data_IF_992964862409
#
_entry.id   IF_992964862409
#
_cell.length_a   1.000
_cell.length_b   1.000
_cell.length_c   1.000
_cell.angle_alpha   90.00
_cell.angle_beta   90.00
_cell.angle_gamma   90.00
#
_symmetry.space_group_name_H-M   'P 1'
#
loop_
_entity.id
_entity.type
_entity.pdbx_description
1 polymer ?
#
# COMPACT_ATOMS: atom_id res chain seq x y z
N UNK A 1 -7.51 18.58 -0.48
CA UNK A 1 -7.21 17.40 -0.76
C UNK A 1 -6.08 17.24 -1.60
N UNK A 2 -4.83 16.41 -1.25
CA UNK A 2 -3.63 15.95 -1.57
C UNK A 2 -3.96 15.48 -3.24
N UNK A 3 -5.01 14.77 -3.74
CA UNK A 3 -5.39 14.08 -4.48
C UNK A 3 -5.97 15.45 -5.67
N UNK A 4 -6.26 16.60 -5.38
CA UNK A 4 -6.81 17.70 -6.55
C UNK A 4 -5.44 18.60 -6.78
N UNK A 5 -4.49 18.06 -6.47
CA UNK A 5 -2.73 18.57 -6.69
C UNK A 5 -2.22 18.03 -7.34
N UNK A 6 -2.31 16.73 -7.88
CA UNK A 6 -1.73 16.11 -8.96
C UNK A 6 -1.62 16.74 -10.61
N UNK A 7 -0.64 16.79 -10.68
CA UNK A 7 -0.51 17.04 -12.33
C UNK A 7 -1.00 16.45 -13.73
N UNK A 8 -2.35 15.96 -13.48
CA UNK A 8 -3.09 15.43 -14.41
C UNK A 8 -4.59 15.23 -14.39
N UNK A 9 -5.24 15.42 -15.43
CA UNK A 9 -6.66 15.35 -15.58
C UNK A 9 -7.42 14.62 -14.76
N UNK A 10 -7.11 13.55 -14.53
CA UNK A 10 -8.11 12.19 -14.12
C UNK A 10 -6.69 11.36 -13.64
N UNK A 11 -7.25 10.19 -12.40
CA UNK A 11 -6.28 9.12 -12.78
C UNK A 11 -7.01 7.94 -11.45
N UNK A 12 -6.57 6.88 -11.85
CA UNK A 12 -6.92 5.43 -11.56
C UNK A 12 -5.72 4.77 -10.38
N UNK A 13 -5.85 5.33 -9.14
CA UNK A 13 -4.67 5.05 -8.50
C UNK A 13 -5.00 3.47 -7.67
N UNK A 14 -4.22 2.60 -7.76
CA UNK A 14 -4.37 1.47 -6.33
C UNK A 14 -3.77 2.13 -4.95
N UNK A 15 -4.23 1.56 -3.69
CA UNK A 15 -3.82 2.23 -2.79
C UNK A 15 -4.71 1.97 -1.21
N UNK A 16 -4.18 2.32 -0.14
CA UNK A 16 -5.08 2.49 1.05
C UNK A 16 -5.02 3.93 2.10
N UNK A 17 -6.52 4.22 2.33
CA UNK A 17 -6.53 5.64 3.01
C UNK A 17 -6.22 4.96 4.30
N UNK A 18 -5.18 5.71 4.66
CA UNK A 18 -4.82 5.49 6.52
C UNK A 18 -4.54 6.59 7.19
N UNK A 19 -4.77 6.05 8.51
CA UNK A 19 -4.33 7.46 9.51
C UNK A 19 -3.72 6.90 10.48
N UNK A 20 -2.21 7.95 10.25
CA UNK A 20 -1.01 7.31 11.19
C UNK A 20 -1.16 7.74 12.52
N UNK A 21 -0.69 7.11 14.01
CA UNK A 21 -0.07 7.14 14.92
C UNK A 21 0.79 8.37 15.06
N UNK A 22 1.44 8.75 16.23
CA UNK A 22 2.34 9.87 16.07
C UNK A 22 3.93 9.50 16.14
N UNK A 23 3.72 8.04 15.98
CA UNK A 23 5.16 7.29 15.17
C UNK A 23 5.18 7.02 14.07
N UNK A 24 4.37 7.25 13.32
CA UNK A 24 4.01 6.72 11.54
C UNK A 24 3.36 6.21 11.19
N UNK A 25 2.84 5.17 12.11
CA UNK A 25 2.05 3.38 11.69
C UNK A 25 0.83 4.06 11.72
N UNK A 26 0.33 2.98 10.64
CA UNK A 26 -1.24 3.09 10.58
C UNK A 26 -1.56 2.20 11.23
N UNK A 27 -3.15 3.28 11.86
CA UNK A 27 -3.99 2.35 12.94
C UNK A 27 -5.17 2.08 12.17
N UNK A 28 -5.95 1.43 12.51
CA UNK A 28 -7.22 1.36 11.62
C UNK A 28 -8.32 1.87 12.46
N UNK A 29 -8.22 2.20 13.92
CA UNK A 29 -8.90 2.81 14.82
C UNK A 29 -8.96 3.65 14.79
N UNK A 30 -7.75 4.69 14.39
CA UNK A 30 -8.07 6.27 13.88
C UNK A 30 -8.98 6.58 12.58
N UNK A 31 -8.69 5.77 11.54
CA UNK A 31 -9.77 6.07 10.57
C UNK A 31 -10.64 5.84 10.59
N UNK A 32 -11.26 5.02 11.41
CA UNK A 32 -12.42 4.90 11.71
C UNK A 32 -13.28 6.30 12.71
N UNK A 33 -12.76 7.11 13.22
CA UNK A 33 -13.06 8.32 13.74
C UNK A 33 -13.61 9.63 12.82
N UNK A 34 -14.82 9.84 13.45
CA UNK A 34 -14.93 10.77 12.88
C UNK A 34 -14.61 12.14 12.50
N UNK A 35 -13.07 12.83 13.02
CA UNK A 35 -12.13 13.80 12.42
C UNK A 35 -10.92 12.76 11.73
N UNK A 36 -11.60 11.89 11.25
CA UNK A 36 -10.02 10.93 10.37
C UNK A 36 -9.89 11.14 8.89
N UNK A 37 -11.11 12.16 8.02
CA UNK A 37 -10.82 12.52 6.96
C UNK A 37 -9.98 14.27 6.79
N UNK A 38 -9.80 14.79 7.83
CA UNK A 38 -8.85 15.79 8.08
C UNK A 38 -7.26 15.28 7.96
N UNK A 39 -6.96 13.79 8.81
CA UNK A 39 -5.56 13.33 9.08
C UNK A 39 -5.45 12.27 7.81
N UNK A 40 -6.28 11.61 7.13
CA UNK A 40 -5.97 10.19 5.76
C UNK A 40 -5.17 11.10 5.53
N UNK A 41 -4.21 10.05 4.76
CA UNK A 41 -3.22 9.92 3.98
C UNK A 41 -3.71 8.64 3.06
N UNK A 42 -3.37 8.90 1.37
CA UNK A 42 -3.56 8.11 0.62
C UNK A 42 -2.02 7.27 0.04
N UNK A 43 -2.07 5.62 0.71
CA UNK A 43 -0.69 5.25 0.71
C UNK A 43 -1.32 4.56 -0.42
N UNK A 44 -0.07 5.19 -1.61
CA UNK A 44 -0.58 4.90 -3.09
C UNK A 44 0.56 3.22 -3.55
N UNK A 45 0.11 2.45 -3.82
CA UNK A 45 0.90 1.18 -4.23
C UNK A 45 0.88 0.90 -6.00
N UNK A 46 -0.09 1.44 -6.55
CA UNK A 46 0.19 0.91 -8.17
C UNK A 46 -0.71 2.22 -8.83
N UNK A 47 -0.58 2.64 -9.96
CA UNK A 47 -0.83 3.37 -10.74
C UNK A 47 -1.33 2.88 -11.71
N UNK A 48 -2.77 2.98 -12.37
CA UNK A 48 -3.30 2.24 -13.03
C UNK A 48 -4.10 2.65 -14.36
N UNK A 49 -4.44 4.02 -14.37
CA UNK A 49 -4.96 4.29 -15.63
C UNK A 49 -4.53 6.18 -15.17
N UNK A 50 -3.40 6.72 -15.50
CA UNK A 50 -3.39 8.56 -15.94
C UNK A 50 -4.34 8.98 -17.17
N UNK A 51 -4.68 9.91 -16.92
CA UNK A 51 -5.60 10.75 -17.89
C UNK A 51 -5.94 9.75 -19.05
N UNK A 52 -6.69 8.51 -18.83
CA UNK A 52 -7.90 7.73 -19.43
C UNK A 52 -6.73 6.82 -19.98
N UNK A 53 -5.82 6.95 -19.83
CA UNK A 53 -4.42 5.70 -20.64
C UNK A 53 -4.48 4.66 -19.07
N UNK A 54 -4.91 3.09 -19.70
CA UNK A 54 -4.40 2.24 -19.30
C UNK A 54 -3.11 1.01 -19.05
N UNK A 55 -2.77 1.29 -17.83
CA UNK A 55 -1.20 1.16 -17.46
C UNK A 55 -1.56 -0.52 -17.26
N UNK A 56 -2.58 -1.36 -16.60
CA UNK A 56 -2.60 -2.40 -15.90
C UNK A 56 -1.76 -3.56 -16.82
N UNK A 57 -1.70 -3.77 -18.33
CA UNK A 57 -1.04 -4.41 -18.63
C UNK A 57 0.11 -3.93 -19.06
N UNK A 58 1.21 -3.23 -18.22
CA UNK A 58 2.36 -2.75 -18.21
C UNK A 58 2.78 -3.73 -16.90
N UNK A 59 3.95 -3.58 -17.02
CA UNK A 59 5.26 -4.28 -15.91
C UNK A 59 4.89 -3.87 -14.68
N UNK A 60 4.60 -4.10 -13.44
CA UNK A 60 4.79 -3.45 -12.69
C UNK A 60 5.26 -2.27 -12.06
N UNK A 61 7.20 -2.66 -12.73
CA UNK A 61 8.48 -1.43 -12.41
C UNK A 61 7.66 -0.42 -13.18
N UNK A 62 7.16 -0.52 -14.27
CA UNK A 62 7.02 0.75 -15.10
C UNK A 62 5.39 1.72 -14.89
N UNK A 63 4.52 0.97 -13.60
CA UNK A 63 3.81 1.26 -13.22
C UNK A 63 3.98 1.73 -11.82
N UNK A 64 5.16 1.89 -11.67
CA UNK A 64 5.52 2.08 -10.09
C UNK A 64 6.65 3.22 -10.52
N UNK A 65 7.15 3.54 -11.45
CA UNK A 65 7.92 4.43 -11.74
C UNK A 65 7.21 5.83 -11.88
N UNK A 66 6.19 5.30 -12.79
CA UNK A 66 5.18 6.43 -13.49
C UNK A 66 4.45 6.95 -12.30
N UNK A 67 4.08 6.39 -11.11
CA UNK A 67 3.37 6.58 -9.93
C UNK A 67 4.49 7.91 -9.07
N UNK A 68 5.64 7.14 -9.29
CA UNK A 68 6.58 7.99 -8.73
C UNK A 68 6.78 9.55 -9.04
N UNK A 69 6.81 9.32 -10.04
CA UNK A 69 6.52 10.81 -11.14
C UNK A 69 5.63 11.57 -10.88
N UNK A 70 4.15 11.04 -10.97
CA UNK A 70 2.93 11.68 -10.40
C UNK A 70 2.77 12.14 -9.33
N UNK A 71 3.64 11.58 -8.46
CA UNK A 71 3.57 11.76 -6.99
C UNK A 71 4.28 12.79 -6.44
N UNK A 72 5.65 13.22 -7.84
CA UNK A 72 6.64 14.31 -7.61
C UNK A 72 7.20 14.33 -6.20
N UNK A 73 7.82 13.47 -5.78
CA UNK A 73 8.54 13.10 -4.28
C UNK A 73 7.97 12.88 -2.84
N UNK A 74 6.31 12.97 -3.18
CA UNK A 74 5.64 12.74 -1.84
C UNK A 74 5.69 11.06 -1.82
N UNK A 75 5.58 10.78 -0.79
CA UNK A 75 5.93 9.21 0.02
C UNK A 75 5.15 8.69 -0.37
N UNK A 76 5.18 7.62 -1.40
CA UNK A 76 5.08 6.62 -2.02
C UNK A 76 5.71 5.81 -0.97
N UNK A 77 5.00 4.44 -0.22
CA UNK A 77 6.06 3.47 -0.03
C UNK A 77 5.72 2.58 -0.81
N UNK A 78 7.27 2.61 -1.61
CA UNK A 78 7.61 1.62 -2.39
C UNK A 78 9.37 0.80 -2.36
N UNK A 79 8.96 -0.19 -2.05
CA UNK A 79 10.18 -1.15 -1.93
C UNK A 79 10.42 -1.74 -3.26
N UNK A 80 11.67 -1.16 -4.16
CA UNK A 80 11.92 -1.69 -5.32
C UNK A 80 13.43 -2.30 -5.69
N UNK A 81 13.28 -3.75 -6.10
CA UNK A 81 14.97 -4.33 -6.02
C UNK A 81 15.86 -4.76 -4.56
N UNK A 82 15.03 -4.19 -3.24
CA UNK A 82 15.12 -4.89 -1.64
C UNK A 82 14.95 -6.64 -1.79
N UNK A 83 15.96 -7.37 -1.16
CA UNK A 83 15.71 -8.38 -0.75
C UNK A 83 14.49 -8.32 0.32
N UNK A 84 13.27 -9.10 -0.02
CA UNK A 84 12.25 -8.83 0.61
C UNK A 84 12.22 -9.62 1.99
N UNK A 85 13.47 -10.59 2.69
CA UNK A 85 13.34 -10.58 3.53
C UNK A 85 13.90 -9.76 4.49
N UNK A 86 14.85 -8.74 4.29
CA UNK A 86 15.11 -7.51 5.18
C UNK A 86 14.01 -6.60 5.10
N UNK A 87 13.44 -6.72 4.21
CA UNK A 87 12.55 -5.57 3.86
C UNK A 87 11.38 -5.83 4.86
N UNK A 88 11.00 -7.22 5.03
CA UNK A 88 10.14 -8.01 6.09
C UNK A 88 10.56 -7.53 7.63
N UNK A 89 11.81 -7.72 7.96
CA UNK A 89 12.19 -7.68 8.97
C UNK A 89 12.29 -6.36 9.30
N UNK A 90 12.13 -5.39 8.91
CA UNK A 90 12.04 -3.95 8.83
C UNK A 90 10.97 -3.45 8.86
N UNK A 91 10.04 -3.95 8.77
CA UNK A 91 8.27 -3.96 8.20
C UNK A 91 7.92 -4.31 10.04
N UNK A 92 8.47 -5.92 9.96
CA UNK A 92 8.48 -6.33 11.69
C UNK A 92 8.95 -5.05 12.55
N UNK A 93 10.16 -4.99 12.52
CA UNK A 93 10.18 -3.56 13.66
C UNK A 93 9.75 -2.78 13.99
N UNK A 94 8.94 -2.15 12.76
CA UNK A 94 8.04 -0.83 13.04
C UNK A 94 7.05 -1.36 13.33
N UNK A 95 6.49 -2.61 13.65
CA UNK A 95 5.43 -3.40 13.43
C UNK A 95 4.27 -2.97 13.19
N UNK A 96 4.53 -3.19 12.20
CA UNK A 96 3.13 -3.60 10.55
C UNK A 96 3.11 -4.41 10.46
N UNK A 97 1.67 -4.73 10.07
CA UNK A 97 1.20 -6.06 9.86
C UNK A 97 1.42 -7.11 8.73
N UNK A 98 2.77 -6.69 8.28
CA UNK A 98 3.45 -7.69 7.45
C UNK A 98 3.26 -6.47 5.66
N UNK A 99 3.97 -7.36 4.85
CA UNK A 99 4.10 -6.70 3.56
C UNK A 99 3.24 -7.22 2.05
N UNK A 100 3.27 -6.83 1.00
CA UNK A 100 2.97 -7.90 0.18
C UNK A 100 3.86 -8.01 -0.89
N UNK A 101 4.79 -8.53 -1.39
CA UNK A 101 5.91 -9.23 -2.38
C UNK A 101 5.00 -9.19 -3.60
N UNK A 102 5.26 -8.41 -4.79
CA UNK A 102 5.12 -8.51 -5.72
C UNK A 102 5.99 -8.91 -6.71
N UNK A 103 5.69 -9.59 -7.96
CA UNK A 103 6.54 -10.29 -8.98
C UNK A 103 7.17 -9.15 -9.55
N UNK A 104 8.13 -9.19 -10.15
CA UNK A 104 8.70 -8.13 -11.06
C UNK A 104 8.46 -8.93 -12.34
N UNK A 105 7.98 -7.59 -12.97
CA UNK A 105 7.59 -7.77 -14.85
C UNK A 105 5.92 -8.24 -14.85
N UNK A 106 5.28 -8.42 -13.63
CA UNK A 106 3.60 -8.89 -13.15
C UNK A 106 2.94 -7.64 -13.84
N UNK A 107 1.80 -8.28 -14.58
CA UNK A 107 0.77 -7.35 -14.56
C UNK A 107 -0.51 -7.11 -13.99
N UNK A 108 -1.17 -6.11 -13.74
CA UNK A 108 -1.79 -5.66 -12.43
C UNK A 108 -3.30 -6.61 -12.79
N UNK A 109 -3.96 -7.08 -11.67
CA UNK A 109 -4.84 -7.74 -11.81
C UNK A 109 -5.97 -7.43 -10.42
N UNK A 110 -7.25 -7.58 -10.86
CA UNK A 110 -8.19 -7.13 -9.77
C UNK A 110 -8.00 -8.44 -8.70
N UNK A 111 -8.36 -8.20 -7.52
CA UNK A 111 -8.37 -9.55 -6.82
C UNK A 111 -7.30 -10.55 -6.45
N UNK A 112 -7.39 -11.52 -6.07
CA UNK A 112 -6.19 -12.44 -5.57
C UNK A 112 -4.96 -12.72 -7.01
N UNK A 113 -4.08 -12.95 -6.87
CA UNK A 113 -3.18 -13.26 -7.77
C UNK A 113 -2.34 -13.74 -7.32
N UNK A 114 -1.44 -15.32 -7.81
CA UNK A 114 -0.43 -15.74 -7.37
C UNK A 114 0.82 -15.15 -7.09
N UNK A 115 1.20 -13.65 -7.89
CA UNK A 115 2.10 -13.26 -8.34
C UNK A 115 2.23 -11.97 -7.03
N UNK A 116 1.18 -12.17 -6.12
CA UNK A 116 1.53 -11.13 -5.22
C UNK A 116 1.29 -12.14 -3.65
N UNK A 117 2.18 -12.24 -2.64
CA UNK A 117 2.61 -12.87 -1.93
C UNK A 117 2.18 -11.67 -0.79
N UNK A 118 1.24 -12.17 -0.03
CA UNK A 118 1.10 -11.44 1.69
C UNK A 118 1.74 -12.01 2.55
N UNK A 119 2.64 -11.33 2.92
CA UNK A 119 3.65 -11.83 4.32
C UNK A 119 3.18 -10.95 5.47
N UNK A 120 2.27 -12.21 6.84
CA UNK A 120 2.00 -11.21 7.67
C UNK A 120 3.00 -11.57 8.81
N UNK A 121 3.17 -10.51 9.58
CA UNK A 121 3.70 -10.66 11.20
C UNK A 121 3.36 -11.03 11.87
N UNK A 122 3.51 -11.85 12.60
CA UNK A 122 2.91 -12.90 13.32
C UNK A 122 2.72 -12.25 14.87
N UNK A 123 3.82 -11.03 14.69
CA UNK A 123 3.63 -10.03 16.25
C UNK A 123 3.04 -8.88 16.23
N UNK A 124 2.07 -8.31 15.36
CA UNK A 124 1.77 -7.65 14.83
C UNK A 124 0.22 -7.73 15.62
N UNK A 125 -0.45 -6.55 16.71
CA UNK A 125 -1.80 -6.80 17.37
C UNK A 125 -2.46 -7.17 16.49
N UNK A 126 -2.71 -6.79 15.23
CA UNK A 126 -4.05 -7.19 14.75
C UNK A 126 -4.00 -8.64 14.03
N UNK A 127 -2.87 -8.95 13.55
CA UNK A 127 -2.54 -10.38 13.44
C UNK A 127 -3.07 -11.34 14.29
N UNK A 128 -2.25 -11.04 15.85
CA UNK A 128 -3.06 -12.03 16.81
C UNK A 128 -4.42 -11.60 16.67
N UNK A 129 -5.28 -10.39 16.83
CA UNK A 129 -6.60 -11.08 16.95
C UNK A 129 -7.19 -11.55 16.05
N UNK A 130 -6.95 -11.53 14.59
CA UNK A 130 -7.18 -12.21 14.02
C UNK A 130 -6.80 -14.27 13.88
N UNK A 131 -6.29 -14.29 14.67
CA UNK A 131 -5.49 -15.66 14.95
C UNK A 131 -6.55 -16.20 16.16
N UNK A 132 -6.89 -15.16 17.23
CA UNK A 132 -7.60 -15.70 18.22
C UNK A 132 -8.99 -15.66 18.17
N UNK A 133 -9.84 -15.01 17.11
CA UNK A 133 -11.29 -14.81 16.31
C UNK A 133 -10.92 -15.86 15.81
N UNK A 134 -9.92 -16.71 15.17
CA UNK A 134 -10.52 -17.52 14.59
C UNK A 134 -10.37 -19.73 14.88
N UNK A 135 -9.67 -19.26 16.17
CA UNK A 135 -10.12 -20.28 17.09
C UNK A 135 -10.93 -20.62 17.81
N UNK A 136 -11.96 -19.37 17.93
CA UNK A 136 -13.31 -19.10 18.73
C UNK A 136 -14.49 -19.34 17.79
N UNK A 137 -13.87 -19.98 16.79
CA UNK A 137 -15.33 -20.94 15.82
C UNK A 137 -15.53 -22.10 15.78
#
# INVERSE_FOLDING_TARGET
MAVSKLPVRSCLIDGEAIVCDENGLAVYELICRHDAGERAVLSAFDLLEPDGKDLRRRPIEKRKELLAQLLNGRKSISFFGEDGEIVFREACKLGCEGIVSKRLGSIYRSGRSPLWLKVKNPNAPTVKREAEEDWGR
#
